data_IF_661538542283
#
_entry.id   IF_661538542283
#
_cell.length_a   1.000
_cell.length_b   1.000
_cell.length_c   1.000
_cell.angle_alpha   90.00
_cell.angle_beta   90.00
_cell.angle_gamma   90.00
#
_symmetry.space_group_name_H-M   'P 1'
#
loop_
_entity.id
_entity.type
_entity.pdbx_description
1 polymer ?
#
# COMPACT_ATOMS: atom_id res chain seq x y z
N UNK A 1 -38.84 3.55 14.94
CA UNK A 1 -38.21 2.39 14.65
C UNK A 1 -37.31 2.96 13.30
N UNK A 2 -36.12 2.96 13.43
CA UNK A 2 -35.40 3.29 12.36
C UNK A 2 -34.05 1.65 12.03
N UNK A 3 -34.38 1.58 10.38
CA UNK A 3 -33.46 0.11 10.01
C UNK A 3 -32.21 0.99 9.45
N UNK A 4 -31.37 0.21 10.05
CA UNK A 4 -29.99 0.67 9.62
C UNK A 4 -29.55 -0.30 8.34
N UNK A 5 -29.79 0.75 7.16
CA UNK A 5 -29.07 0.78 5.72
C UNK A 5 -27.39 -0.40 6.44
N UNK A 6 -27.55 -1.50 5.76
CA UNK A 6 -26.32 -2.45 6.00
C UNK A 6 -25.40 -2.17 4.26
N UNK A 7 -24.64 -1.28 4.49
CA UNK A 7 -23.93 -0.92 3.08
C UNK A 7 -22.24 -2.26 3.20
N UNK A 8 -22.90 -3.28 2.57
CA UNK A 8 -21.97 -3.92 1.90
C UNK A 8 -20.36 -3.16 1.80
N UNK A 9 -18.74 -3.70 1.92
CA UNK A 9 -17.79 -3.30 1.64
C UNK A 9 -17.93 -3.01 0.17
N UNK A 10 -17.25 -2.05 -0.71
CA UNK A 10 -17.17 -2.13 -2.03
C UNK A 10 -15.84 -2.93 -2.42
N UNK A 11 -15.98 -3.48 -3.37
CA UNK A 11 -15.48 -3.96 -4.01
C UNK A 11 -14.39 -2.94 -4.62
N UNK A 12 -12.98 -3.06 -4.53
CA UNK A 12 -12.11 -1.54 -4.81
C UNK A 12 -12.10 -1.89 -6.63
N UNK A 13 -12.15 -0.41 -6.63
CA UNK A 13 -12.56 0.08 -8.09
C UNK A 13 -11.58 -0.55 -8.94
N UNK A 14 -11.83 -1.07 -9.84
CA UNK A 14 -11.17 -2.37 -10.71
C UNK A 14 -10.42 -1.14 -11.97
N UNK A 15 -10.85 0.32 -12.05
CA UNK A 15 -10.10 1.09 -13.18
C UNK A 15 -9.10 1.86 -12.12
N UNK A 16 -9.19 1.73 -11.25
CA UNK A 16 -7.55 2.53 -10.20
C UNK A 16 -7.22 1.54 -10.33
N UNK A 17 -7.52 0.03 -9.92
CA UNK A 17 -6.25 -0.67 -10.36
C UNK A 17 -5.32 -1.05 -11.54
N UNK A 18 -6.22 -0.82 -12.57
CA UNK A 18 -5.94 -1.14 -13.89
C UNK A 18 -4.54 0.31 -13.99
N UNK A 19 -5.29 1.55 -13.57
CA UNK A 19 -3.92 2.63 -13.92
C UNK A 19 -2.98 2.91 -13.07
N UNK A 20 -3.02 2.20 -11.91
CA UNK A 20 -1.70 2.17 -10.67
C UNK A 20 -0.90 0.80 -11.33
N UNK A 21 -1.39 -0.29 -12.23
CA UNK A 21 -0.70 -1.17 -12.47
C UNK A 21 0.72 -1.27 -12.92
N UNK A 22 1.30 0.39 -13.39
CA UNK A 22 2.71 0.36 -13.14
C UNK A 22 3.16 1.19 -11.99
N UNK A 23 2.55 1.53 -10.96
CA UNK A 23 3.02 2.53 -9.94
C UNK A 23 3.95 1.37 -8.42
N UNK A 24 3.19 0.39 -8.28
CA UNK A 24 3.33 -0.68 -7.73
C UNK A 24 3.91 -2.15 -8.29
N UNK A 25 5.38 -1.54 -8.98
CA UNK A 25 6.07 -3.30 -9.38
C UNK A 25 6.62 -3.21 -8.15
N UNK A 26 5.47 -4.41 -6.47
CA UNK A 26 6.21 -5.29 -6.32
C UNK A 26 6.95 -6.19 -6.90
N UNK A 27 8.21 -6.55 -6.70
CA UNK A 27 8.86 -7.17 -7.91
C UNK A 27 8.78 -8.71 -7.51
N UNK A 28 7.76 -9.36 -8.14
CA UNK A 28 7.78 -10.87 -8.64
C UNK A 28 8.72 -11.19 -9.33
N UNK A 29 10.23 -11.24 -8.39
CA UNK A 29 11.24 -12.30 -9.37
C UNK A 29 10.52 -13.67 -9.61
N UNK A 30 10.22 -14.24 -10.88
CA UNK A 30 9.58 -15.07 -11.50
C UNK A 30 11.47 -15.70 -11.49
N UNK A 31 11.22 -17.10 -11.03
CA UNK A 31 12.76 -17.90 -11.36
C UNK A 31 13.18 -18.06 -12.79
N UNK A 32 14.34 -17.50 -12.53
CA UNK A 32 15.38 -17.61 -13.73
C UNK A 32 16.84 -18.07 -13.50
N UNK A 33 16.92 -19.01 -14.19
CA UNK A 33 18.24 -20.00 -13.98
C UNK A 33 19.23 -19.45 -14.50
N UNK A 34 20.50 -18.23 -13.89
CA UNK A 34 21.39 -17.80 -14.23
C UNK A 34 22.54 -16.98 -13.39
N UNK A 35 23.30 -17.70 -13.24
CA UNK A 35 24.29 -17.38 -12.78
C UNK A 35 25.47 -15.91 -11.60
N UNK A 36 25.41 -15.76 -10.44
CA UNK A 36 26.52 -14.94 -9.79
C UNK A 36 26.00 -14.18 -8.47
N UNK A 37 24.89 -14.28 -8.10
CA UNK A 37 24.62 -13.77 -6.90
C UNK A 37 23.36 -14.51 -5.82
N UNK A 38 23.78 -15.02 -4.74
CA UNK A 38 22.94 -15.81 -3.61
C UNK A 38 22.05 -14.61 -3.66
N UNK A 39 20.79 -14.53 -4.27
CA UNK A 39 19.74 -13.28 -4.09
C UNK A 39 18.65 -14.36 -3.37
N UNK A 40 18.83 -14.63 -1.89
CA UNK A 40 17.75 -15.10 -1.07
C UNK A 40 16.42 -14.07 -1.37
N UNK A 41 15.59 -14.73 -2.04
CA UNK A 41 14.29 -13.99 -2.18
C UNK A 41 14.14 -13.21 -0.93
N UNK A 42 14.12 -12.13 -0.70
CA UNK A 42 13.44 -11.48 1.06
C UNK A 42 12.02 -11.25 0.98
N UNK A 43 11.19 -11.58 0.18
CA UNK A 43 10.08 -11.36 -0.14
C UNK A 43 9.18 -12.90 -0.26
N UNK A 44 8.12 -13.81 -0.08
CA UNK A 44 7.81 -14.62 -0.03
C UNK A 44 6.20 -14.39 -0.83
N UNK A 45 5.66 -13.81 -0.41
CA UNK A 45 4.36 -13.20 -0.60
C UNK A 45 3.66 -11.83 -0.55
N UNK A 46 2.72 -11.16 -1.40
CA UNK A 46 2.07 -9.77 -1.40
C UNK A 46 0.71 -9.82 -1.76
N UNK A 47 0.45 -9.31 -1.07
CA UNK A 47 -1.09 -9.36 -1.37
C UNK A 47 -2.16 -7.69 -1.06
N UNK A 48 -2.43 -7.67 -2.32
CA UNK A 48 -3.13 -5.47 -2.36
C UNK A 48 -4.10 -5.99 -1.44
N UNK A 49 -4.71 -5.19 -0.10
CA UNK A 49 -5.69 -4.95 0.68
C UNK A 49 -6.63 -3.94 0.17
N UNK A 50 -6.24 -2.66 -0.58
CA UNK A 50 -7.00 -1.68 -0.20
C UNK A 50 -6.11 -0.52 -1.61
N UNK A 51 -6.52 0.12 -2.21
CA UNK A 51 -6.34 1.12 -3.76
C UNK A 51 -7.37 2.04 -3.70
N UNK A 52 -7.20 3.46 -3.19
CA UNK A 52 -7.45 4.45 -3.35
C UNK A 52 -6.99 5.49 -4.25
N UNK A 53 -7.61 6.56 -4.96
CA UNK A 53 -7.05 7.85 -5.43
C UNK A 53 -7.95 8.55 -4.79
N UNK A 54 -7.00 10.33 -4.25
CA UNK A 54 -7.40 11.17 -4.22
C UNK A 54 -6.82 12.43 -4.76
N UNK A 55 -7.21 13.75 -4.51
CA UNK A 55 -6.29 14.52 -4.57
C UNK A 55 -5.58 15.48 -3.40
N UNK A 56 -4.85 15.85 -3.94
CA UNK A 56 -3.29 16.24 -3.07
C UNK A 56 -3.93 17.93 -3.14
N UNK A 57 -3.52 18.71 -2.27
CA UNK A 57 -4.03 19.97 -1.82
C UNK A 57 -3.74 20.82 -3.11
N UNK A 58 -2.75 20.62 -3.94
CA UNK A 58 -2.89 20.91 -5.01
C UNK A 58 -3.59 20.67 -6.62
N UNK A 59 -4.58 19.97 -6.24
CA UNK A 59 -5.55 19.18 -6.92
C UNK A 59 -4.87 18.24 -8.11
N UNK A 60 -3.99 18.09 -7.90
CA UNK A 60 -3.35 16.70 -8.25
C UNK A 60 -3.73 15.39 -7.57
N UNK A 61 -3.54 14.18 -8.94
CA UNK A 61 -3.88 12.91 -8.81
C UNK A 61 -2.39 12.21 -7.01
N UNK A 62 -3.25 11.54 -6.14
CA UNK A 62 -2.37 10.81 -4.86
C UNK A 62 -2.98 9.68 -5.18
N UNK A 63 -2.21 8.61 -4.98
CA UNK A 63 -2.52 7.26 -5.10
C UNK A 63 -1.89 6.85 -3.68
N UNK A 64 -2.98 6.34 -2.91
CA UNK A 64 -3.15 5.51 -1.73
C UNK A 64 -3.20 3.78 -1.57
N UNK A 65 -2.35 2.78 -0.97
CA UNK A 65 -2.15 1.78 -1.90
C UNK A 65 -1.96 0.88 0.21
N UNK A 66 -2.87 -0.53 0.54
CA UNK A 66 -2.50 -0.93 2.07
C UNK A 66 -2.28 -2.33 1.07
N UNK A 67 -1.35 -2.52 1.51
CA UNK A 67 -0.99 -4.38 1.20
C UNK A 67 -0.32 -5.32 2.69
N UNK A 68 -0.15 -6.42 2.10
CA UNK A 68 1.05 -7.04 3.18
C UNK A 68 1.75 -7.76 2.58
N UNK A 69 2.93 -8.25 3.04
CA UNK A 69 4.19 -8.51 2.51
C UNK A 69 4.50 -9.41 3.39
N UNK A 70 4.87 -11.31 3.05
CA UNK A 70 5.62 -11.57 3.93
C UNK A 70 6.70 -11.33 3.57
N UNK A 71 7.69 -11.47 4.26
CA UNK A 71 8.87 -11.33 3.98
C UNK A 71 10.16 -12.72 4.89
N UNK A 72 10.86 -12.87 4.12
CA UNK A 72 11.29 -14.60 4.35
C UNK A 72 12.40 -13.88 5.94
N UNK A 73 12.78 -12.52 6.56
CA UNK A 73 13.63 -12.78 7.57
C UNK A 73 13.20 -11.04 8.53
N UNK A 74 11.85 -11.00 8.19
CA UNK A 74 11.04 -9.88 8.70
C UNK A 74 9.56 -10.35 9.30
N UNK A 75 9.03 -11.67 8.84
CA UNK A 75 7.40 -11.91 9.19
C UNK A 75 6.86 -11.27 8.27
N UNK A 76 5.28 -11.18 8.47
CA UNK A 76 4.53 -10.39 8.21
C UNK A 76 4.60 -8.89 8.61
N UNK A 77 4.40 -8.10 7.14
CA UNK A 77 4.45 -6.52 7.22
C UNK A 77 2.79 -6.30 6.59
N UNK A 78 2.33 -5.38 7.39
CA UNK A 78 0.98 -4.16 6.83
C UNK A 78 1.74 -2.73 5.85
N UNK A 79 1.54 -2.77 5.12
CA UNK A 79 2.51 -1.68 4.79
C UNK A 79 1.16 -0.42 3.96
N UNK A 80 1.26 0.39 4.32
CA UNK A 80 0.75 1.84 4.01
C UNK A 80 1.54 3.05 2.97
N UNK A 81 1.12 2.89 1.82
CA UNK A 81 1.70 3.40 0.89
C UNK A 81 0.99 4.60 -0.04
N UNK A 82 1.82 5.63 0.14
CA UNK A 82 0.79 7.16 -1.10
C UNK A 82 2.11 7.85 -1.38
N UNK A 83 1.41 7.87 -3.33
CA UNK A 83 2.39 8.48 -4.24
C UNK A 83 2.48 9.49 -5.36
N UNK A 84 2.57 10.30 -5.21
CA UNK A 84 2.23 11.23 -6.28
C UNK A 84 3.56 12.01 -6.92
N UNK A 85 3.00 12.18 -8.85
CA UNK A 85 3.81 13.46 -9.43
C UNK A 85 3.82 14.92 -9.00
N UNK A 86 5.01 15.22 -8.87
CA UNK A 86 5.32 16.79 -8.70
C UNK A 86 5.96 17.21 -9.39
N UNK A 87 6.52 18.63 -10.07
CA UNK A 87 8.12 19.18 -10.20
C UNK A 87 8.66 18.16 -10.89
N UNK A 88 7.79 16.79 -12.30
CA UNK A 88 8.69 16.07 -13.11
C UNK A 88 9.79 14.91 -11.71
N UNK A 89 9.11 14.75 -10.52
CA UNK A 89 9.96 13.85 -9.47
C UNK A 89 8.65 13.06 -8.81
N UNK A 90 9.00 11.80 -8.94
CA UNK A 90 7.86 10.89 -8.20
C UNK A 90 8.14 10.76 -6.36
N UNK A 91 7.07 11.58 -5.34
CA UNK A 91 7.50 10.60 -4.32
C UNK A 91 6.58 9.96 -3.55
N UNK A 92 7.33 9.05 -2.69
CA UNK A 92 6.71 7.62 -2.31
C UNK A 92 7.33 8.14 -1.01
N UNK A 93 5.90 7.54 -0.31
CA UNK A 93 5.49 7.42 1.15
C UNK A 93 5.33 5.47 1.39
N UNK A 94 5.91 5.15 2.34
CA UNK A 94 6.09 4.23 2.55
C UNK A 94 6.11 3.69 3.76
N UNK A 95 4.84 3.17 5.06
CA UNK A 95 4.78 2.97 6.27
C UNK A 95 4.93 1.86 6.48
N UNK A 96 6.05 0.85 7.42
CA UNK A 96 6.22 -0.35 7.30
C UNK A 96 5.89 -1.03 8.83
N UNK A 97 4.27 -1.49 8.73
CA UNK A 97 4.01 -1.76 9.86
C UNK A 97 4.39 -3.73 10.42
N UNK A 98 5.15 -3.58 11.71
CA UNK A 98 4.87 -5.64 11.57
C UNK A 98 3.47 -6.02 12.23
N UNK A 99 2.56 -6.51 11.34
CA UNK A 99 1.70 -7.22 11.93
C UNK A 99 1.99 -8.83 12.13
N UNK A 100 1.71 -9.14 13.04
CA UNK A 100 1.79 -9.94 13.94
C UNK A 100 0.54 -10.87 14.18
N UNK A 101 0.36 -11.96 14.23
CA UNK A 101 -0.76 -12.77 14.34
C UNK A 101 -1.47 -12.41 15.79
N UNK A 102 -0.27 -12.68 16.71
CA UNK A 102 -0.44 -12.76 18.00
C UNK A 102 -0.99 -10.82 18.50
N UNK A 103 -0.09 -9.91 17.61
CA UNK A 103 -1.18 -8.39 17.97
C UNK A 103 -1.24 -7.85 16.62
N UNK A 104 -2.39 -8.24 16.31
CA UNK A 104 -2.76 -7.53 14.97
C UNK A 104 -3.02 -5.93 14.59
N UNK A 105 -2.54 -5.46 14.00
CA UNK A 105 -2.89 -3.83 13.67
C UNK A 105 -4.63 -3.74 14.57
N UNK A 106 -4.15 -2.62 15.26
CA UNK A 106 -5.14 -2.30 16.61
C UNK A 106 -6.21 -0.83 15.58
N UNK A 107 -6.69 -0.52 16.10
CA UNK A 107 -7.60 0.84 15.69
C UNK A 107 -7.17 1.64 16.13
N UNK A 108 -6.16 1.91 16.81
CA UNK A 108 -5.72 3.02 17.51
C UNK A 108 -4.90 3.43 16.44
N UNK A 109 -3.69 2.65 16.54
CA UNK A 109 -2.34 2.56 15.80
C UNK A 109 -2.77 3.01 14.24
N UNK A 110 -3.96 2.37 14.16
CA UNK A 110 -4.40 2.46 12.36
C UNK A 110 -4.57 3.56 12.26
N UNK A 111 -5.07 4.56 12.93
CA UNK A 111 -5.98 5.44 13.00
C UNK A 111 -4.83 6.73 12.80
N UNK A 112 -3.42 6.34 13.67
CA UNK A 112 -2.29 7.27 13.51
C UNK A 112 -1.71 7.07 12.21
N UNK A 113 -1.49 5.55 12.03
CA UNK A 113 -1.19 5.02 10.48
C UNK A 113 -1.24 5.95 9.93
N UNK A 114 -3.27 6.06 9.41
CA UNK A 114 -3.96 6.67 8.64
C UNK A 114 -3.78 8.51 8.53
N UNK A 115 -3.68 9.05 9.59
CA UNK A 115 -3.35 10.62 9.83
C UNK A 115 -2.01 10.53 9.24
N UNK A 116 -0.92 10.04 9.25
CA UNK A 116 0.55 9.95 8.70
C UNK A 116 0.62 9.77 7.14
N UNK A 117 -0.30 8.64 6.77
CA UNK A 117 -0.47 9.05 5.40
C UNK A 117 -1.50 9.97 4.69
N UNK A 118 -2.46 10.11 5.24
CA UNK A 118 -3.05 11.41 5.30
C UNK A 118 -2.71 12.66 4.64
N UNK A 119 -1.45 13.25 6.01
CA UNK A 119 -0.61 14.57 5.81
C UNK A 119 0.30 14.00 4.69
N UNK A 120 0.41 13.70 4.44
CA UNK A 120 1.50 13.32 2.86
C UNK A 120 0.68 13.96 1.79
N UNK A 121 1.41 14.91 1.63
CA UNK A 121 1.01 15.88 0.22
C UNK A 121 2.07 17.05 0.43
N UNK A 122 2.03 17.82 -1.06
CA UNK A 122 2.67 18.47 -1.67
C UNK A 122 1.76 20.06 -1.65
N UNK A 123 2.35 20.66 -0.63
CA UNK A 123 2.12 22.51 -0.76
C UNK A 123 2.28 23.35 -1.97
N UNK A 124 3.13 22.28 -2.75
CA UNK A 124 4.02 23.30 -3.87
C UNK A 124 3.24 23.30 -5.05
#
# INVERSE_FOLDING_TARGET
MNARSRRSPQVGDKSIQRRCRGMITVARYQHGYGVGHRLQESTKYAELITVAERLDHGGRPLYEFEYTVDSTRGGMKRIFSAAFVASKKLYLLNISYTDRPESPLDSDTRTVLEQILHSFDSTV
#
